data_IF_220969604887
#
_entry.id   IF_220969604887
#
_cell.length_a   1.000
_cell.length_b   1.000
_cell.length_c   1.000
_cell.angle_alpha   90.00
_cell.angle_beta   90.00
_cell.angle_gamma   90.00
#
_symmetry.space_group_name_H-M   'P 1'
#
loop_
_entity.id
_entity.type
_entity.pdbx_description
1 polymer ?
#
# COMPACT_ATOMS: atom_id res chain seq x y z
N UNK A 1 6.17 -2.76 20.11
CA UNK A 1 5.24 -3.87 20.69
C UNK A 1 4.74 -5.06 19.77
N UNK A 2 3.25 -4.14 19.05
CA UNK A 2 2.42 -5.00 18.56
C UNK A 2 2.57 -6.07 17.92
N UNK A 3 3.54 -5.77 16.84
CA UNK A 3 3.67 -6.61 16.06
C UNK A 3 4.32 -8.12 16.73
N UNK A 4 5.12 -7.89 18.02
CA UNK A 4 5.75 -9.27 18.92
C UNK A 4 4.63 -9.82 19.42
N UNK A 5 3.39 -9.43 19.60
CA UNK A 5 2.01 -9.77 20.77
C UNK A 5 0.95 -10.46 19.73
N UNK A 6 1.40 -9.63 18.45
CA UNK A 6 0.59 -10.17 17.23
C UNK A 6 1.03 -12.09 16.81
N UNK A 7 2.82 -11.80 16.77
CA UNK A 7 3.43 -12.79 16.19
C UNK A 7 2.88 -13.84 17.23
N UNK A 8 3.10 -13.98 19.02
CA UNK A 8 2.80 -14.83 20.01
C UNK A 8 1.58 -15.16 19.81
N UNK A 9 0.40 -14.62 19.62
CA UNK A 9 -0.83 -15.22 19.87
C UNK A 9 -1.08 -16.37 18.31
N UNK A 10 -0.19 -16.42 17.38
CA UNK A 10 -0.27 -17.10 16.04
C UNK A 10 0.15 -17.84 16.66
N UNK A 11 1.28 -18.25 17.78
CA UNK A 11 2.28 -19.32 18.62
C UNK A 11 1.32 -19.81 19.48
N UNK A 12 -0.66 -19.77 19.69
CA UNK A 12 -1.19 -20.14 21.00
C UNK A 12 -0.56 -19.16 22.21
N UNK A 13 0.34 -17.86 21.85
CA UNK A 13 1.19 -17.51 23.51
C UNK A 13 1.89 -18.39 23.82
N UNK A 14 2.63 -19.41 23.11
CA UNK A 14 4.02 -19.97 23.39
C UNK A 14 4.75 -19.20 22.55
N UNK A 15 5.96 -18.54 23.97
CA UNK A 15 6.95 -17.88 23.75
C UNK A 15 8.44 -18.23 23.08
N UNK A 16 8.02 -20.01 23.67
CA UNK A 16 9.66 -20.94 23.52
C UNK A 16 9.31 -21.02 22.16
N UNK A 17 7.89 -21.65 21.53
CA UNK A 17 7.78 -21.79 20.20
C UNK A 17 8.02 -20.77 19.20
N UNK A 18 7.56 -19.81 19.38
CA UNK A 18 8.28 -18.72 18.78
C UNK A 18 8.90 -17.97 18.68
N UNK A 19 10.24 -18.03 19.91
CA UNK A 19 11.65 -17.99 19.52
C UNK A 19 12.08 -18.86 18.82
N UNK A 20 11.96 -20.37 18.47
CA UNK A 20 12.23 -21.19 17.99
C UNK A 20 12.10 -21.18 16.37
N UNK A 21 11.19 -20.73 16.76
CA UNK A 21 10.66 -20.07 15.28
C UNK A 21 11.53 -18.93 14.72
N UNK A 22 11.73 -18.16 15.36
CA UNK A 22 12.33 -16.43 15.20
C UNK A 22 13.73 -16.31 14.96
N UNK A 23 14.28 -16.93 15.45
CA UNK A 23 15.66 -17.12 15.93
C UNK A 23 16.49 -18.19 15.10
N UNK A 24 15.84 -18.75 13.88
CA UNK A 24 16.50 -19.33 12.81
C UNK A 24 16.54 -18.05 11.81
N UNK A 25 17.58 -18.53 11.01
CA UNK A 25 18.32 -17.76 9.74
C UNK A 25 16.61 -17.48 8.77
N UNK A 26 17.21 -16.08 8.62
CA UNK A 26 15.77 -15.72 7.84
C UNK A 26 15.80 -16.02 6.46
N UNK A 27 15.01 -16.84 5.79
CA UNK A 27 14.82 -17.37 4.54
C UNK A 27 14.68 -16.29 3.75
N UNK A 28 16.01 -16.21 3.00
CA UNK A 28 16.25 -15.39 1.66
C UNK A 28 15.15 -15.29 0.54
N UNK A 29 14.58 -17.07 0.34
CA UNK A 29 13.77 -17.69 -0.61
C UNK A 29 12.25 -16.60 -0.26
N UNK A 30 11.82 -16.28 1.19
CA UNK A 30 10.69 -15.67 1.11
C UNK A 30 10.02 -14.50 0.38
N UNK A 31 9.20 -14.99 -0.59
CA UNK A 31 8.24 -13.85 -1.46
C UNK A 31 7.02 -13.93 -0.90
N UNK A 32 6.77 -12.35 -0.79
CA UNK A 32 6.02 -11.46 -0.06
C UNK A 32 4.75 -11.98 -0.66
N UNK A 33 4.86 -11.93 -2.06
CA UNK A 33 4.27 -11.92 -2.79
C UNK A 33 3.24 -13.65 -3.64
N UNK A 34 3.55 -14.64 -2.74
CA UNK A 34 3.59 -16.24 -3.05
C UNK A 34 2.39 -16.07 -1.71
N UNK A 35 1.80 -14.98 -0.69
CA UNK A 35 0.70 -15.18 0.40
C UNK A 35 -0.44 -15.17 -0.62
N UNK A 36 -1.46 -15.98 -0.43
CA UNK A 36 -2.69 -16.07 -0.09
C UNK A 36 -3.24 -15.00 0.66
N UNK A 37 -3.63 -14.26 -0.28
CA UNK A 37 -3.91 -13.07 0.33
C UNK A 37 -5.54 -12.36 0.26
N UNK A 38 -6.48 -13.45 -0.55
CA UNK A 38 -7.99 -13.70 -0.32
C UNK A 38 -8.30 -14.43 1.20
N UNK A 39 -7.40 -15.35 1.83
CA UNK A 39 -7.85 -15.49 2.78
C UNK A 39 -6.41 -15.88 3.51
N UNK A 40 -5.94 -14.48 4.07
CA UNK A 40 -4.62 -14.90 4.75
C UNK A 40 -4.67 -15.62 5.91
N UNK A 41 -3.72 -16.83 6.10
CA UNK A 41 -3.31 -17.41 6.99
C UNK A 41 -2.51 -16.50 7.76
N UNK A 42 -2.83 -16.00 8.55
CA UNK A 42 -1.89 -15.19 10.37
C UNK A 42 -0.86 -15.59 10.46
N UNK A 43 -0.84 -16.38 11.15
CA UNK A 43 0.76 -17.14 11.06
C UNK A 43 1.53 -16.94 9.88
N UNK A 44 1.23 -16.86 8.54
CA UNK A 44 2.32 -16.87 7.05
C UNK A 44 2.27 -15.17 7.22
N UNK A 45 1.25 -14.15 7.16
CA UNK A 45 1.65 -13.32 7.32
C UNK A 45 2.54 -12.75 8.14
N UNK A 46 2.58 -13.49 9.58
CA UNK A 46 3.32 -13.14 10.61
C UNK A 46 5.01 -13.47 9.81
N UNK A 47 5.07 -14.40 9.93
CA UNK A 47 6.35 -15.09 9.13
C UNK A 47 6.84 -13.66 7.98
N UNK A 48 5.90 -13.53 6.91
CA UNK A 48 6.24 -12.77 5.92
C UNK A 48 6.75 -11.57 6.62
N UNK A 49 6.15 -10.68 7.81
CA UNK A 49 6.92 -10.01 8.27
C UNK A 49 7.89 -9.91 8.92
N UNK A 50 8.21 -11.29 9.82
CA UNK A 50 9.30 -11.40 9.90
C UNK A 50 10.61 -11.61 9.38
N UNK A 51 10.63 -12.19 8.55
CA UNK A 51 11.58 -12.41 7.50
C UNK A 51 11.85 -11.68 6.41
N UNK A 52 11.28 -10.18 6.62
CA UNK A 52 11.39 -8.64 5.99
C UNK A 52 12.78 -8.14 6.33
N UNK A 53 14.05 -8.11 4.94
CA UNK A 53 15.16 -7.95 5.36
C UNK A 53 15.03 -5.60 4.81
N UNK A 54 15.54 -5.40 6.28
CA UNK A 54 15.13 -3.92 6.54
C UNK A 54 16.71 -3.71 5.99
N UNK A 55 16.89 -2.35 5.40
CA UNK A 55 17.90 -1.48 5.34
C UNK A 55 18.14 -0.56 6.34
N UNK A 56 20.02 -0.79 6.71
CA UNK A 56 20.30 0.18 7.47
C UNK A 56 20.06 1.31 7.14
N UNK A 57 19.01 2.62 8.38
CA UNK A 57 19.43 3.69 8.60
C UNK A 57 19.17 4.25 10.16
N UNK A 58 20.39 5.21 10.25
CA UNK A 58 20.42 5.64 11.65
C UNK A 58 19.26 6.29 12.59
N UNK A 59 18.70 6.86 11.87
CA UNK A 59 17.15 7.32 12.59
C UNK A 59 16.43 6.34 12.94
N UNK A 60 16.20 5.22 12.38
CA UNK A 60 15.15 4.63 12.58
C UNK A 60 16.05 3.37 13.69
N UNK A 61 17.14 3.12 13.43
CA UNK A 61 17.88 2.60 14.41
C UNK A 61 18.22 3.02 15.51
N UNK A 62 18.16 4.66 15.73
CA UNK A 62 18.13 4.83 17.32
C UNK A 62 16.31 5.14 17.56
N UNK A 63 15.12 5.02 16.71
CA UNK A 63 14.00 4.43 17.27
C UNK A 63 13.53 3.66 18.09
N UNK A 64 14.47 2.67 17.14
CA UNK A 64 13.43 1.18 17.33
C UNK A 64 14.59 1.06 18.90
N UNK A 65 15.78 1.77 19.23
CA UNK A 65 16.72 0.90 20.32
C UNK A 65 15.41 1.72 21.87
N UNK A 66 14.92 2.90 21.10
CA UNK A 66 14.34 3.73 22.53
C UNK A 66 13.14 3.08 22.38
N UNK A 67 12.26 2.89 21.74
CA UNK A 67 11.42 1.74 21.55
C UNK A 67 11.81 0.63 22.04
N UNK A 68 12.16 -0.23 21.91
CA UNK A 68 12.60 -1.42 22.58
C UNK A 68 13.00 -1.18 24.03
N UNK A 69 14.00 0.07 24.50
CA UNK A 69 14.06 0.22 25.43
C UNK A 69 12.65 0.24 26.73
N UNK A 70 12.04 1.32 26.06
CA UNK A 70 10.71 2.25 26.83
C UNK A 70 9.87 1.08 26.82
N UNK A 71 9.38 0.40 25.50
CA UNK A 71 8.06 -0.86 25.91
C UNK A 71 8.67 -1.61 26.54
N UNK A 72 9.63 -2.56 26.57
CA UNK A 72 9.49 -3.49 27.39
C UNK A 72 10.14 -3.72 28.62
N UNK A 73 10.54 -2.29 29.49
CA UNK A 73 10.09 -1.92 30.78
C UNK A 73 8.62 -2.02 30.74
N UNK A 74 7.88 -0.95 30.07
CA UNK A 74 6.46 -0.79 30.56
C UNK A 74 5.92 -2.53 30.38
N UNK A 75 6.09 -2.83 29.54
CA UNK A 75 5.20 -4.38 29.32
C UNK A 75 5.52 -5.21 30.36
N UNK A 76 7.64 -5.18 30.63
CA UNK A 76 7.25 -6.03 31.73
C UNK A 76 7.03 -5.86 33.36
N UNK A 77 5.96 -4.78 33.09
CA UNK A 77 5.66 -4.21 34.86
C UNK A 77 4.17 -4.91 34.67
N UNK A 78 3.96 -4.98 33.60
CA UNK A 78 2.20 -6.01 33.36
C UNK A 78 2.36 -7.46 34.05
N UNK A 79 1.82 -8.12 34.77
CA UNK A 79 1.67 -9.29 35.48
C UNK A 79 1.49 -10.39 34.41
N UNK A 80 0.75 -10.11 33.39
CA UNK A 80 0.26 -11.27 32.58
C UNK A 80 1.47 -11.36 31.34
N UNK A 81 2.07 -9.77 30.94
CA UNK A 81 3.24 -10.45 30.43
C UNK A 81 4.32 -10.93 30.63
N UNK A 82 4.74 -10.54 32.40
CA UNK A 82 5.28 -11.30 32.90
C UNK A 82 5.77 -12.99 33.43
N UNK A 83 4.47 -13.13 33.57
CA UNK A 83 3.84 -14.73 33.51
C UNK A 83 4.54 -15.41 32.01
N UNK A 84 4.40 -14.32 31.25
CA UNK A 84 4.70 -14.96 29.94
C UNK A 84 6.23 -14.92 29.64
N UNK A 85 6.87 -14.12 29.70
CA UNK A 85 8.59 -13.68 29.61
C UNK A 85 9.31 -14.13 30.83
N UNK A 86 9.53 -15.35 30.90
CA UNK A 86 9.58 -15.79 32.87
C UNK A 86 10.84 -15.93 32.70
N UNK A 87 11.42 -16.06 31.67
CA UNK A 87 13.57 -16.63 31.89
C UNK A 87 13.94 -15.45 31.08
N UNK A 88 15.47 -15.35 31.58
CA UNK A 88 16.16 -14.23 30.73
C UNK A 88 16.84 -13.90 29.78
N UNK A 89 16.73 -15.89 28.64
CA UNK A 89 16.53 -15.89 27.20
C UNK A 89 14.99 -14.92 26.88
N UNK A 90 14.08 -15.15 27.23
CA UNK A 90 12.79 -15.10 26.83
C UNK A 90 12.63 -13.25 26.91
N UNK A 91 13.47 -12.71 28.30
CA UNK A 91 13.85 -11.67 27.95
C UNK A 91 14.63 -11.01 27.40
N UNK A 92 15.89 -11.19 26.55
CA UNK A 92 16.45 -10.98 25.62
C UNK A 92 15.66 -11.37 24.36
N UNK A 93 14.88 -12.64 24.38
CA UNK A 93 14.61 -12.41 22.78
C UNK A 93 13.41 -11.39 22.83
N UNK A 94 12.43 -10.70 23.72
CA UNK A 94 11.65 -10.30 23.52
C UNK A 94 12.09 -8.53 23.70
N UNK A 95 13.21 -8.09 24.48
CA UNK A 95 13.52 -6.82 24.15
C UNK A 95 14.19 -6.46 22.34
N UNK A 96 14.91 -7.92 22.27
CA UNK A 96 15.51 -7.79 20.25
C UNK A 96 13.94 -7.79 19.10
N UNK A 97 13.05 -8.31 19.86
CA UNK A 97 12.22 -8.80 18.65
C UNK A 97 11.41 -7.27 18.90
N UNK A 98 11.10 -6.76 19.85
CA UNK A 98 10.07 -5.25 19.59
C UNK A 98 11.16 -4.31 18.95
N UNK A 99 12.50 -3.88 18.77
CA UNK A 99 13.72 -3.45 18.53
C UNK A 99 13.41 -3.76 17.00
N UNK A 100 13.94 -5.37 16.29
CA UNK A 100 13.48 -5.68 14.99
C UNK A 100 12.50 -5.16 14.00
N UNK A 101 11.28 -5.34 14.82
CA UNK A 101 9.90 -4.91 14.89
C UNK A 101 9.63 -4.14 14.69
N UNK A 102 9.84 -2.71 15.40
CA UNK A 102 9.98 -1.57 14.99
C UNK A 102 11.17 -0.80 13.91
N UNK A 103 12.19 -1.48 13.65
CA UNK A 103 13.18 -1.88 11.98
C UNK A 103 11.76 -2.12 10.82
N UNK A 104 11.49 -3.24 10.78
CA UNK A 104 10.28 -3.76 9.98
C UNK A 104 8.81 -2.87 9.97
N UNK A 105 8.82 -2.25 10.57
CA UNK A 105 7.18 -1.40 10.78
C UNK A 105 7.61 -0.66 10.30
N UNK A 106 8.82 0.17 10.20
CA UNK A 106 9.49 1.63 9.72
C UNK A 106 9.44 1.06 8.15
N UNK A 107 10.37 0.22 7.98
CA UNK A 107 10.25 -0.56 6.39
C UNK A 107 9.23 -0.91 5.84
N UNK A 108 7.79 -1.31 6.36
CA UNK A 108 6.85 -1.95 5.80
C UNK A 108 5.70 -0.82 5.45
N UNK A 109 6.04 0.55 6.60
CA UNK A 109 4.43 1.38 6.78
C UNK A 109 4.25 1.91 5.76
N UNK A 110 3.06 1.83 5.07
CA UNK A 110 2.38 2.33 3.88
C UNK A 110 1.19 3.70 4.64
N UNK A 111 1.41 4.45 4.05
CA UNK A 111 0.69 6.17 4.05
C UNK A 111 -0.68 5.93 3.63
N UNK A 112 -1.71 6.23 3.74
CA UNK A 112 -2.75 6.67 2.73
C UNK A 112 -3.59 7.65 3.64
N UNK A 113 -3.58 8.50 3.02
CA UNK A 113 -4.65 9.76 3.28
C UNK A 113 -5.94 9.28 3.18
N UNK A 114 -6.98 9.44 4.03
CA UNK A 114 -8.32 9.28 4.25
C UNK A 114 -8.78 10.58 4.64
N UNK A 115 -9.85 10.76 4.53
CA UNK A 115 -10.90 12.21 4.52
C UNK A 115 -10.94 13.03 6.10
N UNK A 116 -10.37 11.83 7.12
CA UNK A 116 -10.30 12.33 8.41
C UNK A 116 -8.85 11.85 9.19
N UNK A 117 -7.54 12.42 7.59
CA UNK A 117 -6.25 12.17 8.55
C UNK A 117 -5.27 11.46 7.75
N UNK A 118 -4.46 10.61 8.36
CA UNK A 118 -3.37 9.89 7.28
C UNK A 118 -3.66 8.24 8.47
N UNK A 119 -3.80 7.14 7.81
CA UNK A 119 -3.79 6.21 8.90
C UNK A 119 -2.84 5.08 7.46
N UNK A 120 -1.52 4.68 8.77
CA UNK A 120 -0.45 3.99 8.60
C UNK A 120 -0.68 2.42 8.49
N UNK A 121 -0.25 1.75 7.60
CA UNK A 121 -0.53 0.32 7.26
C UNK A 121 0.38 -0.56 7.67
N UNK A 122 0.82 -1.36 7.87
CA UNK A 122 2.05 -2.40 7.74
C UNK A 122 1.66 -3.37 7.47
N UNK A 123 1.86 -4.11 6.19
CA UNK A 123 2.12 -5.48 5.36
C UNK A 123 3.22 -5.66 4.30
N UNK A 124 3.20 -7.15 4.37
CA UNK A 124 4.13 -7.56 3.93
C UNK A 124 4.58 -6.86 2.38
N UNK A 125 3.54 -6.56 1.87
CA UNK A 125 3.64 -6.48 0.39
C UNK A 125 4.05 -4.35 0.50
N UNK A 126 4.06 -3.90 1.58
CA UNK A 126 3.91 -2.38 1.29
C UNK A 126 4.83 -1.63 0.72
N UNK A 127 6.05 -1.80 0.84
CA UNK A 127 7.26 -1.12 0.15
C UNK A 127 7.53 -1.95 -1.13
N UNK A 128 7.17 -2.81 -1.63
CA UNK A 128 7.95 -3.97 -2.91
C UNK A 128 7.99 -3.01 -3.74
N UNK A 129 6.58 -1.73 -3.99
CA UNK A 129 6.12 -0.95 -5.16
C UNK A 129 6.86 0.13 -4.92
N UNK A 130 8.35 0.46 -6.34
CA UNK A 130 8.69 2.03 -6.09
C UNK A 130 7.40 2.59 -6.73
N UNK A 131 8.05 4.11 -6.53
CA UNK A 131 7.26 5.40 -6.92
C UNK A 131 7.76 5.45 -8.63
N UNK A 132 6.58 6.11 -9.07
CA UNK A 132 6.51 6.75 -10.36
C UNK A 132 5.67 7.47 -10.39
N UNK A 133 5.69 8.84 -11.01
CA UNK A 133 4.86 9.52 -11.29
C UNK A 133 3.87 9.54 -12.69
N UNK A 134 4.11 7.84 -13.44
CA UNK A 134 3.63 7.66 -14.30
C UNK A 134 3.25 6.10 -13.87
N UNK A 135 2.45 5.97 -12.78
CA UNK A 135 2.75 4.10 -12.21
C UNK A 135 1.62 3.57 -12.89
N UNK A 136 1.85 2.32 -12.83
CA UNK A 136 1.17 1.09 -13.28
C UNK A 136 0.40 0.67 -12.75
N UNK A 137 0.18 1.11 -11.11
CA UNK A 137 -1.13 0.92 -10.41
C UNK A 137 -1.33 1.83 -9.42
N UNK A 138 -3.18 1.40 -8.41
CA UNK A 138 -2.91 2.58 -7.73
C UNK A 138 -3.14 1.72 -6.40
N UNK A 139 -2.71 1.86 -4.93
CA UNK A 139 -3.16 1.39 -3.99
C UNK A 139 -4.17 1.70 -3.23
N UNK A 140 -4.93 1.48 -2.75
CA UNK A 140 -6.37 1.81 -1.89
C UNK A 140 -6.36 1.42 -0.67
N UNK A 141 -5.96 2.26 0.27
CA UNK A 141 -6.29 1.27 1.66
C UNK A 141 -7.18 2.06 2.53
N UNK A 142 -8.61 1.09 2.83
CA UNK A 142 -9.33 1.54 3.47
C UNK A 142 -9.97 0.45 4.42
N UNK A 143 -10.44 0.59 5.74
CA UNK A 143 -11.13 -0.41 6.73
C UNK A 143 -9.99 -1.62 6.72
N UNK A 144 -9.22 -1.27 6.96
CA UNK A 144 -7.67 -2.20 7.20
C UNK A 144 -6.93 -3.05 6.28
N UNK A 145 -8.13 -3.09 4.79
CA UNK A 145 -7.91 -3.54 3.76
C UNK A 145 -6.84 -2.73 2.76
N UNK A 146 -6.38 -3.24 1.83
CA UNK A 146 -5.81 -2.80 0.52
C UNK A 146 -6.12 -3.45 -0.79
N UNK A 147 -6.44 -2.80 -1.58
CA UNK A 147 -6.82 -3.09 -2.96
C UNK A 147 -5.41 -2.52 -3.86
N UNK A 148 -5.07 -3.40 -4.33
CA UNK A 148 -4.03 -3.08 -5.92
C UNK A 148 -4.67 -3.16 -6.96
N UNK A 149 -4.86 -1.61 -7.80
CA UNK A 149 -5.53 -2.11 -9.29
C UNK A 149 -4.21 -1.54 -10.25
N UNK A 150 -4.21 -2.46 -11.68
CA UNK A 150 -3.47 -2.13 -12.66
C UNK A 150 -3.87 -0.90 -13.15
N UNK A 151 -3.51 0.18 -13.29
CA UNK A 151 -3.92 1.69 -14.50
C UNK A 151 -3.36 1.18 -15.80
N UNK A 152 -2.27 0.31 -15.73
CA UNK A 152 -1.84 0.41 -17.43
C UNK A 152 -1.17 -1.11 -17.64
N UNK A 153 -0.94 -1.80 -18.63
CA UNK A 153 -0.13 -2.76 -18.91
C UNK A 153 1.08 -2.96 -18.13
N UNK A 154 1.70 -3.94 -17.57
CA UNK A 154 3.33 -4.05 -17.53
C UNK A 154 3.51 -5.20 -18.32
N UNK A 155 5.03 -5.35 -18.53
CA UNK A 155 5.26 -6.45 -19.28
C UNK A 155 6.28 -7.34 -18.32
N UNK A 156 6.28 -8.41 -18.88
CA UNK A 156 6.63 -9.75 -17.97
C UNK A 156 8.30 -8.84 -17.50
N UNK A 157 8.94 -9.39 -16.52
CA UNK A 157 9.51 -8.61 -15.74
C UNK A 157 9.70 -7.17 -15.09
N UNK A 158 9.09 -6.98 -15.87
CA UNK A 158 8.80 -5.14 -15.68
C UNK A 158 7.98 -5.04 -13.93
N UNK A 159 9.18 -3.70 -13.48
CA UNK A 159 8.49 -3.49 -12.23
C UNK A 159 7.33 -2.44 -12.25
N UNK A 160 6.37 -3.35 -11.39
CA UNK A 160 5.20 -2.62 -11.06
C UNK A 160 5.72 -1.34 -10.40
N UNK A 161 4.69 -0.30 -10.59
CA UNK A 161 5.39 1.40 -9.61
C UNK A 161 4.18 1.47 -9.48
N UNK A 162 3.77 2.25 -8.35
CA UNK A 162 2.64 2.92 -7.38
C UNK A 162 2.86 4.43 -7.36
N UNK A 163 2.38 5.34 -6.91
CA UNK A 163 2.57 6.77 -6.59
C UNK A 163 2.60 7.03 -5.17
N UNK A 164 3.99 7.56 -4.89
CA UNK A 164 3.97 7.79 -3.19
C UNK A 164 3.37 9.23 -3.06
N UNK A 165 2.99 10.25 -4.28
CA UNK A 165 2.00 11.27 -4.09
C UNK A 165 1.73 11.93 -5.52
N UNK A 166 2.40 12.56 -5.85
CA UNK A 166 2.55 13.06 -7.61
C UNK A 166 2.46 12.04 -8.28
N UNK A 167 1.23 12.58 -9.06
CA UNK A 167 1.43 11.64 -10.61
C UNK A 167 1.30 12.89 -11.68
N UNK A 168 1.30 12.54 -12.97
CA UNK A 168 1.28 13.12 -14.20
C UNK A 168 -0.08 13.72 -14.06
N UNK A 169 -1.11 12.91 -13.69
CA UNK A 169 -2.69 13.70 -14.04
C UNK A 169 -3.05 14.62 -12.60
N UNK A 170 -2.58 13.80 -11.80
CA UNK A 170 -2.50 14.91 -9.87
C UNK A 170 -1.57 15.40 -9.93
N UNK A 171 -0.98 16.43 -10.05
CA UNK A 171 0.55 17.29 -9.81
C UNK A 171 -0.11 17.72 -8.20
N UNK A 172 0.93 17.29 -7.46
CA UNK A 172 1.03 17.59 -5.93
C UNK A 172 2.31 18.15 -5.42
N UNK A 173 2.35 19.25 -4.62
CA UNK A 173 3.43 19.76 -3.97
C UNK A 173 4.35 18.74 -3.27
N UNK A 174 3.68 17.75 -3.05
CA UNK A 174 4.28 16.93 -2.39
C UNK A 174 6.41 16.76 -2.63
N UNK A 175 6.91 17.00 -1.21
CA UNK A 175 8.31 16.31 -1.53
C UNK A 175 8.27 15.13 -1.35
N UNK A 176 9.26 14.55 -1.99
CA UNK A 176 9.95 13.02 -1.80
C UNK A 176 11.00 12.97 -1.27
N UNK A 177 11.06 11.54 -0.39
CA UNK A 177 12.15 11.70 0.63
C UNK A 177 13.45 11.55 -0.30
N UNK A 178 13.19 11.42 -1.52
CA UNK A 178 14.09 10.84 -2.72
C UNK A 178 13.96 11.63 -4.21
N UNK A 179 15.07 11.76 -4.71
CA UNK A 179 15.21 12.22 -6.09
C UNK A 179 14.41 11.25 -6.81
N UNK A 180 13.14 11.38 -8.09
CA UNK A 180 12.56 10.70 -8.82
C UNK A 180 13.35 10.73 -10.12
N UNK A 181 13.67 9.78 -10.72
CA UNK A 181 14.18 9.56 -12.06
C UNK A 181 13.33 9.19 -13.21
N UNK A 182 11.79 9.21 -13.34
CA UNK A 182 11.06 8.50 -14.21
C UNK A 182 10.95 9.46 -15.29
N UNK A 183 10.33 8.89 -15.97
CA UNK A 183 10.07 9.83 -17.40
C UNK A 183 9.49 10.85 -16.99
N UNK A 184 8.33 11.04 -16.56
CA UNK A 184 7.82 12.46 -15.87
C UNK A 184 8.69 13.38 -15.03
N UNK A 185 9.96 12.82 -14.55
CA UNK A 185 10.27 13.15 -13.85
C UNK A 185 12.19 14.11 -14.74
N UNK A 186 12.45 13.27 -15.74
CA UNK A 186 13.00 13.15 -16.38
C UNK A 186 13.45 14.93 -17.37
N UNK A 187 14.80 15.82 -17.07
CA UNK A 187 14.57 16.67 -18.30
C UNK A 187 15.75 16.37 -19.13
N UNK A 188 15.97 15.48 -19.77
CA UNK A 188 16.35 14.89 -20.45
C UNK A 188 15.97 14.50 -22.05
N UNK A 189 16.22 13.99 -22.71
CA UNK A 189 15.37 14.44 -24.17
C UNK A 189 14.07 12.98 -24.19
N UNK A 190 14.15 11.83 -23.07
CA UNK A 190 13.41 10.83 -23.74
C UNK A 190 12.00 11.50 -22.89
N UNK A 191 12.48 12.33 -21.57
CA UNK A 191 11.41 13.18 -20.09
C UNK A 191 10.39 14.30 -21.39
N UNK A 192 11.00 14.66 -21.81
CA UNK A 192 11.31 16.24 -23.34
C UNK A 192 9.78 15.24 -24.10
N UNK A 193 10.38 14.29 -24.54
CA UNK A 193 9.81 13.46 -25.99
C UNK A 193 8.37 13.11 -25.15
N UNK A 194 8.18 12.64 -23.73
CA UNK A 194 6.99 12.60 -23.04
C UNK A 194 6.43 13.72 -22.74
N UNK A 195 6.98 14.55 -22.53
CA UNK A 195 6.07 15.85 -21.94
C UNK A 195 5.08 16.54 -23.24
N UNK A 196 5.93 16.26 -24.66
CA UNK A 196 5.61 16.72 -25.39
C UNK A 196 4.32 16.17 -25.82
N UNK A 197 4.04 14.88 -25.58
CA UNK A 197 2.98 14.45 -25.40
C UNK A 197 1.50 14.91 -24.69
N UNK A 198 1.81 15.17 -23.64
CA UNK A 198 0.68 16.02 -22.82
C UNK A 198 -0.25 16.60 -23.50
N UNK A 199 0.10 17.83 -24.47
CA UNK A 199 -0.87 18.63 -25.02
C UNK A 199 -0.52 18.24 -26.27
N UNK A 200 -0.82 16.99 -26.77
CA UNK A 200 -1.74 16.25 -27.94
C UNK A 200 -3.03 16.65 -28.15
N UNK A 201 -3.78 16.78 -28.85
CA UNK A 201 -5.14 17.07 -28.97
C UNK A 201 -5.62 15.36 -30.01
N UNK A 202 -6.80 14.98 -29.26
CA UNK A 202 -7.47 14.07 -29.37
C UNK A 202 -8.21 14.41 -30.72
N UNK A 203 -7.88 12.77 -31.65
CA UNK A 203 -9.26 12.62 -32.83
C UNK A 203 -10.49 13.35 -32.58
N UNK A 204 -11.07 13.61 -33.54
CA UNK A 204 -12.66 14.26 -33.45
C UNK A 204 -13.36 12.65 -32.56
N UNK A 205 -13.39 11.94 -33.04
CA UNK A 205 -14.22 11.08 -33.00
C UNK A 205 -13.76 10.26 -31.50
N UNK A 206 -12.63 10.46 -30.95
CA UNK A 206 -12.33 10.35 -29.44
C UNK A 206 -12.74 11.70 -28.50
N UNK A 207 -12.92 13.07 -29.39
CA UNK A 207 -13.46 14.03 -28.25
C UNK A 207 -14.66 14.00 -28.45
N UNK A 208 -15.80 13.52 -29.42
CA UNK A 208 -17.15 13.64 -29.24
C UNK A 208 -17.46 12.28 -28.15
N UNK A 209 -16.64 10.90 -27.83
CA UNK A 209 -16.78 10.08 -26.78
C UNK A 209 -16.37 10.52 -25.03
N UNK A 210 -15.40 11.38 -25.58
CA UNK A 210 -15.16 11.96 -24.09
C UNK A 210 -15.88 12.93 -23.63
N UNK A 211 -16.57 14.04 -24.51
CA UNK A 211 -17.56 14.63 -24.38
C UNK A 211 -19.10 13.59 -23.91
N UNK A 212 -19.47 13.09 -24.46
CA UNK A 212 -20.43 12.41 -24.30
C UNK A 212 -19.88 11.79 -22.63
N UNK A 213 -18.80 11.15 -22.24
CA UNK A 213 -18.79 10.63 -21.07
C UNK A 213 -19.11 11.74 -20.04
N UNK A 214 -18.30 12.59 -20.54
CA UNK A 214 -18.39 13.80 -19.37
C UNK A 214 -19.97 14.17 -18.74
N UNK A 215 -21.03 14.74 -20.11
CA UNK A 215 -22.35 14.13 -20.00
C UNK A 215 -23.05 13.04 -18.88
N UNK A 216 -22.92 11.66 -19.62
CA UNK A 216 -23.06 10.62 -18.27
C UNK A 216 -22.32 10.76 -16.95
N UNK A 217 -20.98 11.20 -16.82
CA UNK A 217 -20.96 11.56 -15.22
C UNK A 217 -21.89 12.78 -14.30
N UNK A 218 -21.89 13.23 -15.31
CA UNK A 218 -22.91 14.26 -14.64
C UNK A 218 -24.65 14.17 -14.21
N UNK A 219 -25.14 13.21 -15.26
CA UNK A 219 -26.20 12.02 -14.72
C UNK A 219 -26.27 11.35 -12.98
N UNK A 220 -27.08 12.39 -12.45
CA UNK A 220 -27.20 11.50 -10.85
C UNK A 220 -27.79 10.11 -11.37
N UNK A 221 -28.85 10.01 -12.39
CA UNK A 221 -29.29 8.60 -12.31
C UNK A 221 -28.89 7.50 -12.86
N UNK A 222 -27.34 7.63 -12.99
CA UNK A 222 -26.39 6.47 -13.77
C UNK A 222 -25.75 6.12 -12.13
N UNK A 223 -25.78 5.15 -11.63
CA UNK A 223 -24.52 4.29 -10.43
C UNK A 223 -23.37 4.30 -10.67
N UNK A 224 -22.78 4.84 -9.90
CA UNK A 224 -21.44 4.55 -9.82
C UNK A 224 -20.96 3.83 -10.34
N UNK A 225 -21.23 2.46 -10.12
CA UNK A 225 -20.37 1.11 -10.80
C UNK A 225 -19.83 1.60 -12.14
N UNK A 226 -21.41 1.62 -12.73
CA UNK A 226 -21.38 1.55 -14.29
C UNK A 226 -21.03 2.91 -14.89
N UNK A 227 -20.51 4.29 -14.04
CA UNK A 227 -19.96 5.60 -14.52
C UNK A 227 -18.28 4.76 -14.48
N UNK A 228 -18.00 4.37 -12.95
CA UNK A 228 -16.48 4.07 -13.11
C UNK A 228 -16.24 2.64 -14.61
N UNK A 229 -17.13 1.90 -15.16
CA UNK A 229 -16.68 0.79 -16.07
C UNK A 229 -16.67 1.28 -17.35
N UNK A 230 -17.70 2.71 -17.24
CA UNK A 230 -17.80 3.33 -18.64
C UNK A 230 -16.60 4.17 -18.74
N UNK A 231 -15.69 5.04 -17.63
CA UNK A 231 -14.82 5.38 -17.52
C UNK A 231 -13.35 4.60 -17.65
N UNK A 232 -13.56 3.34 -17.19
CA UNK A 232 -12.40 2.10 -17.76
C UNK A 232 -12.04 2.26 -19.13
N UNK A 233 -13.62 1.14 -19.63
CA UNK A 233 -13.83 1.34 -21.10
C UNK A 233 -13.12 2.56 -22.13
N UNK A 234 -13.03 3.48 -21.66
CA UNK A 234 -13.04 4.72 -22.24
C UNK A 234 -11.11 5.17 -22.48
N UNK A 235 -10.69 4.59 -21.37
CA UNK A 235 -9.31 4.50 -21.07
C UNK A 235 -8.69 3.54 -21.79
N UNK A 236 -9.36 2.53 -21.89
CA UNK A 236 -8.74 0.98 -22.73
C UNK A 236 -8.69 1.61 -24.07
N UNK A 237 -9.74 2.22 -24.22
CA UNK A 237 -10.07 2.38 -25.80
C UNK A 237 -9.08 3.64 -26.80
N UNK A 238 -8.77 4.58 -25.69
CA UNK A 238 -8.08 5.21 -26.21
C UNK A 238 -6.16 5.49 -25.67
N UNK A 239 -5.58 4.34 -24.66
CA UNK A 239 -4.55 3.83 -24.12
C UNK A 239 -3.49 4.44 -24.77
N UNK A 240 -3.26 4.15 -26.00
CA UNK A 240 -2.35 4.89 -27.03
C UNK A 240 -1.96 6.17 -27.22
N UNK A 241 -2.95 7.08 -26.73
CA UNK A 241 -3.39 8.77 -26.10
C UNK A 241 -2.40 9.11 -24.89
N UNK A 242 -2.48 8.21 -23.76
CA UNK A 242 -1.27 8.25 -23.02
C UNK A 242 0.35 8.76 -23.05
N UNK A 243 0.60 10.23 -22.81
CA UNK A 243 0.00 10.73 -21.48
C UNK A 243 -1.01 12.15 -21.51
N UNK A 244 -1.83 12.29 -22.84
CA UNK A 244 -2.45 13.32 -22.98
C UNK A 244 -3.31 13.88 -21.87
N UNK A 245 -2.87 15.01 -21.80
CA UNK A 245 -3.18 15.64 -20.20
C UNK A 245 -4.97 15.92 -19.85
N UNK A 246 -5.68 16.68 -20.71
CA UNK A 246 -6.87 17.25 -20.75
C UNK A 246 -7.92 16.24 -20.46
N UNK A 247 -8.08 14.96 -21.32
CA UNK A 247 -8.99 14.43 -21.54
C UNK A 247 -8.77 13.49 -20.92
N UNK A 248 -7.48 12.42 -21.26
CA UNK A 248 -6.94 10.98 -20.99
C UNK A 248 -7.01 11.17 -19.29
N UNK A 249 -6.05 12.36 -18.81
CA UNK A 249 -5.12 12.28 -17.67
C UNK A 249 -6.32 12.67 -16.56
N UNK A 250 -7.51 13.72 -16.92
CA UNK A 250 -8.74 14.09 -16.46
C UNK A 250 -9.98 12.70 -16.22
N UNK A 251 -9.91 11.62 -17.31
CA UNK A 251 -10.54 10.69 -16.90
C UNK A 251 -9.81 9.82 -16.15
N UNK A 252 -8.28 9.13 -15.99
CA UNK A 252 -7.33 8.55 -15.26
C UNK A 252 -7.44 9.10 -13.67
N UNK A 253 -7.57 10.44 -13.30
CA UNK A 253 -7.97 11.07 -12.01
C UNK A 253 -9.18 10.29 -11.28
N UNK A 254 -10.40 10.62 -12.06
CA UNK A 254 -11.41 10.29 -12.33
C UNK A 254 -11.79 8.90 -11.78
N UNK A 255 -11.33 8.13 -12.51
CA UNK A 255 -11.29 6.79 -12.61
C UNK A 255 -10.07 6.30 -11.10
N UNK A 256 -9.56 6.96 -10.49
CA UNK A 256 -9.04 6.52 -9.34
C UNK A 256 -9.66 6.81 -8.42
N UNK A 257 -10.85 8.61 -8.50
CA UNK A 257 -11.51 8.84 -7.18
C UNK A 257 -12.83 7.95 -7.32
N UNK A 258 -13.51 7.31 -8.27
CA UNK A 258 -14.32 5.80 -8.18
C UNK A 258 -13.75 4.90 -7.81
N UNK A 259 -12.23 4.75 -7.79
CA UNK A 259 -11.75 3.12 -6.75
C UNK A 259 -12.16 3.41 -5.19
N UNK A 260 -11.47 4.91 -5.39
CA UNK A 260 -11.55 5.07 -3.83
C UNK A 260 -13.27 4.64 -3.12
N UNK A 261 -13.82 5.50 -4.17
CA UNK A 261 -15.37 5.62 -3.47
C UNK A 261 -16.50 3.98 -3.50
N UNK A 262 -15.44 3.37 -4.54
CA UNK A 262 -16.62 1.72 -4.33
C UNK A 262 -15.99 0.97 -3.65
N UNK A 263 -14.03 1.48 -3.24
CA UNK A 263 -13.71 0.20 -2.17
C UNK A 263 -14.28 1.02 -0.59
N UNK A 264 -14.62 2.07 -0.42
CA UNK A 264 -15.34 2.51 0.42
C UNK A 264 -16.41 1.98 1.35
N UNK A 265 -17.44 1.95 -0.47
CA UNK A 265 -19.20 1.71 -0.16
C UNK A 265 -18.95 0.30 0.43
N UNK A 266 -17.71 -0.52 -0.98
CA UNK A 266 -17.74 -2.25 -0.21
C UNK A 266 -17.52 -2.34 1.05
N UNK A 267 -16.44 -1.76 1.84
CA UNK A 267 -16.38 -1.74 3.30
C UNK A 267 -17.25 -1.68 4.16
N UNK A 268 -18.28 -0.50 3.78
CA UNK A 268 -19.34 -0.11 4.37
C UNK A 268 -20.37 -0.94 4.54
N UNK A 269 -20.44 -1.93 3.53
CA UNK A 269 -22.03 -3.17 3.43
C UNK A 269 -21.22 -4.07 3.71
N UNK A 270 -19.90 -4.50 3.97
CA UNK A 270 -19.09 -5.27 4.98
C UNK A 270 -19.37 -5.33 6.45
N UNK A 271 -19.11 -3.93 6.72
CA UNK A 271 -19.28 -3.92 8.23
C UNK A 271 -20.76 -4.17 8.58
N UNK A 272 -22.01 -3.52 7.81
CA UNK A 272 -22.91 -3.47 7.95
C UNK A 272 -23.63 -5.20 7.91
N UNK A 273 -23.24 -6.11 6.94
CA UNK A 273 -23.50 -7.13 6.93
C UNK A 273 -22.51 -8.37 8.34
N UNK A 274 -21.62 -7.76 8.42
CA UNK A 274 -21.26 -8.23 10.21
C UNK A 274 -21.72 -8.13 11.62
N UNK A 275 -22.45 -6.63 11.54
CA UNK A 275 -23.32 -6.37 12.57
C UNK A 275 -24.43 -7.14 12.29
N UNK A 276 -25.31 -7.26 11.00
CA UNK A 276 -26.17 -8.13 11.06
C UNK A 276 -26.16 -9.83 11.57
N UNK A 277 -24.83 -10.68 11.40
CA UNK A 277 -25.07 -11.62 11.51
C UNK A 277 -24.33 -11.79 12.83
N UNK A 278 -23.74 -10.62 13.80
CA UNK A 278 -23.17 -10.98 15.24
C UNK A 278 -24.86 -10.74 16.48
N UNK A 279 -25.94 -10.18 15.61
CA UNK A 279 -27.44 -10.08 16.65
C UNK A 279 -28.12 -11.81 15.77
#
# INVERSE_FOLDING_TARGET
PRLFFYGLSQFGDDVQAMMEYCEKAINEKFNPLDLDYTIPCRLDVFKAVHNTITRYDSVVEMIANNTAATYSVVFLMNPLVKSIIRTEPHRRFFIRSIQTYSKVAAALATNSGISKGVITTIRPVGNLFNHSCDPHAMTISDGGRVKMVMLRPARQGEQIFISYGPTWYKPCPLSLMFKCCCIVCDKGKAGRKWHSLMDRKLPQNARKDVQLMKQILGDSGVNVASKMNAVQQLIKRYADYHPQREDIGYLLKLYGEFLCFIVQDEHLALMRAKLMAEQ
#
